data_IF_441428733107
#
_entry.id   IF_441428733107
#
_cell.length_a   1.000
_cell.length_b   1.000
_cell.length_c   1.000
_cell.angle_alpha   90.00
_cell.angle_beta   90.00
_cell.angle_gamma   90.00
#
_symmetry.space_group_name_H-M   'P 1'
#
loop_
_entity.id
_entity.type
_entity.pdbx_description
1 polymer ?
#
# COMPACT_ATOMS: atom_id res chain seq x y z
N UNK A 1 -12.40 28.31 -24.59
CA UNK A 1 -12.88 26.81 -24.97
C UNK A 1 -11.22 26.20 -24.76
N UNK A 2 -10.54 25.84 -23.39
CA UNK A 2 -8.98 25.06 -23.40
C UNK A 2 -8.99 23.59 -24.10
N UNK A 3 -8.21 23.62 -24.97
CA UNK A 3 -8.16 22.58 -25.89
C UNK A 3 -7.73 21.26 -24.89
N UNK A 4 -9.16 20.14 -24.61
CA UNK A 4 -9.35 18.86 -24.28
C UNK A 4 -7.71 18.02 -25.01
N UNK A 5 -6.98 18.31 -24.10
CA UNK A 5 -6.12 16.95 -24.86
C UNK A 5 -6.79 16.03 -25.01
N UNK A 6 -5.54 14.68 -25.99
CA UNK A 6 -6.52 13.67 -26.08
C UNK A 6 -6.38 12.65 -25.06
N UNK A 7 -7.31 11.59 -24.84
CA UNK A 7 -7.53 10.62 -23.87
C UNK A 7 -5.89 10.38 -23.52
N UNK A 8 -5.38 9.79 -25.21
CA UNK A 8 -3.90 9.15 -25.11
C UNK A 8 -2.86 9.79 -24.34
N UNK A 9 -3.00 11.51 -24.89
CA UNK A 9 -1.82 12.16 -24.37
C UNK A 9 -1.99 12.22 -22.57
N UNK A 10 -3.34 12.68 -22.45
CA UNK A 10 -3.41 12.20 -20.64
C UNK A 10 -3.12 11.52 -19.72
N UNK A 11 -3.66 10.24 -20.60
CA UNK A 11 -2.90 8.89 -19.58
C UNK A 11 -2.07 9.09 -19.83
N UNK A 12 -0.97 9.09 -21.06
CA UNK A 12 0.77 8.98 -20.90
C UNK A 12 1.40 10.46 -19.58
N UNK A 13 0.08 11.41 -19.17
CA UNK A 13 1.05 12.26 -18.88
C UNK A 13 0.59 11.92 -17.22
N UNK A 14 -0.38 10.83 -17.32
CA UNK A 14 -0.09 10.46 -15.51
C UNK A 14 0.86 9.20 -15.36
N UNK A 15 0.93 8.03 -16.38
CA UNK A 15 2.02 7.43 -16.38
C UNK A 15 3.38 7.80 -16.59
N UNK A 16 3.49 9.04 -17.18
CA UNK A 16 4.62 9.43 -16.52
C UNK A 16 5.28 10.03 -15.18
N UNK A 17 4.56 9.98 -14.49
CA UNK A 17 4.64 10.28 -12.71
C UNK A 17 4.90 8.97 -11.74
N UNK A 18 4.27 7.66 -12.18
CA UNK A 18 4.10 6.71 -11.73
C UNK A 18 2.88 5.68 -12.79
N UNK A 19 3.42 4.71 -12.24
CA UNK A 19 2.63 3.31 -12.89
C UNK A 19 1.41 3.60 -12.11
N UNK A 20 0.18 3.39 -12.47
CA UNK A 20 -1.23 2.87 -12.49
C UNK A 20 -2.32 2.17 -12.34
N UNK A 21 -2.94 1.52 -11.81
CA UNK A 21 -4.04 0.38 -12.49
C UNK A 21 -5.18 0.88 -13.56
N UNK A 22 -5.47 -0.10 -14.49
CA UNK A 22 -6.64 0.20 -15.34
C UNK A 22 -7.82 1.08 -14.78
N UNK A 23 -7.89 0.49 -13.58
CA UNK A 23 -9.22 1.08 -13.08
C UNK A 23 -8.94 2.44 -12.54
N UNK A 24 -7.50 2.54 -12.12
CA UNK A 24 -7.60 4.32 -11.55
C UNK A 24 -7.19 4.86 -12.83
N UNK A 25 -6.53 4.66 -14.13
CA UNK A 25 -6.75 5.14 -15.08
C UNK A 25 -8.40 5.58 -15.49
N UNK A 26 -9.04 4.39 -15.87
CA UNK A 26 -10.04 4.71 -16.52
C UNK A 26 -11.11 5.49 -16.04
N UNK A 27 -11.07 5.23 -14.28
CA UNK A 27 -11.65 6.52 -13.15
C UNK A 27 -11.39 7.68 -13.68
N UNK A 28 -10.22 8.35 -13.93
CA UNK A 28 -9.42 9.68 -14.02
C UNK A 28 -9.69 10.00 -15.27
N UNK A 29 -9.79 9.08 -16.35
CA UNK A 29 -10.32 9.54 -17.77
C UNK A 29 -11.69 9.92 -17.55
N UNK A 30 -12.45 9.50 -16.97
CA UNK A 30 -14.16 9.85 -16.51
C UNK A 30 -14.34 10.92 -16.46
N UNK A 31 -13.26 11.12 -15.09
CA UNK A 31 -13.39 12.54 -14.42
C UNK A 31 -13.27 13.53 -15.54
N UNK A 32 -12.56 13.29 -16.22
CA UNK A 32 -12.25 14.72 -17.15
C UNK A 32 -12.86 14.45 -18.40
N UNK A 33 -14.34 13.86 -18.45
CA UNK A 33 -15.39 13.49 -19.24
C UNK A 33 -14.78 13.10 -20.70
N UNK A 34 -13.90 12.19 -20.85
CA UNK A 34 -13.64 11.44 -21.96
C UNK A 34 -14.98 10.63 -22.24
N UNK A 35 -14.92 10.32 -23.61
CA UNK A 35 -16.61 9.25 -23.37
C UNK A 35 -15.55 7.99 -23.64
N UNK A 36 -16.66 6.60 -23.15
CA UNK A 36 -16.00 5.33 -22.99
C UNK A 36 -15.13 4.81 -24.08
N UNK A 37 -15.58 4.78 -25.42
CA UNK A 37 -14.86 4.85 -26.47
C UNK A 37 -13.30 5.44 -26.94
N UNK A 38 -13.31 6.74 -26.33
CA UNK A 38 -11.65 7.57 -26.07
C UNK A 38 -11.21 6.65 -24.90
N UNK A 39 -11.79 6.40 -24.01
CA UNK A 39 -11.03 5.51 -22.72
C UNK A 39 -10.68 4.18 -23.14
N UNK A 40 -11.12 3.43 -24.04
CA UNK A 40 -10.61 2.01 -24.04
C UNK A 40 -9.82 2.07 -25.53
N UNK A 41 -9.71 3.18 -26.73
CA UNK A 41 -8.92 2.96 -27.35
C UNK A 41 -7.67 3.87 -26.42
N UNK A 42 -7.40 4.64 -25.89
CA UNK A 42 -6.35 5.01 -24.98
C UNK A 42 -5.75 4.24 -24.25
N UNK A 43 -6.34 3.03 -23.50
CA UNK A 43 -6.04 1.87 -22.36
C UNK A 43 -5.45 1.01 -23.46
N UNK A 44 -6.33 0.49 -24.73
CA UNK A 44 -5.43 -0.40 -25.64
C UNK A 44 -4.50 0.01 -25.70
N UNK A 45 -4.43 0.64 -26.44
CA UNK A 45 -2.91 1.73 -27.46
C UNK A 45 -1.71 1.80 -26.07
N UNK A 46 -2.24 1.86 -24.80
CA UNK A 46 -1.17 2.09 -23.63
C UNK A 46 -0.88 0.67 -22.95
N UNK A 47 -1.75 -1.00 -23.39
CA UNK A 47 -1.48 -2.01 -23.24
C UNK A 47 -0.65 -2.94 -23.51
N UNK A 48 -0.83 -2.19 -25.09
CA UNK A 48 -0.13 -3.13 -26.23
C UNK A 48 1.49 -2.36 -26.62
N UNK A 49 1.22 -1.12 -25.85
CA UNK A 49 2.93 -0.78 -25.98
C UNK A 49 3.27 -0.96 -24.47
N UNK A 50 2.72 -1.42 -23.65
CA UNK A 50 3.37 -1.86 -22.35
C UNK A 50 3.30 -0.62 -21.20
N UNK A 51 3.22 0.92 -21.79
CA UNK A 51 3.00 1.82 -21.04
C UNK A 51 2.28 1.44 -19.54
N UNK A 52 1.17 0.57 -19.76
CA UNK A 52 0.10 0.73 -18.37
C UNK A 52 0.33 -1.18 -18.00
N UNK A 53 0.74 -1.61 -17.08
CA UNK A 53 0.66 -3.07 -16.53
C UNK A 53 0.54 -3.05 -15.35
N UNK A 54 -0.89 -3.92 -14.78
CA UNK A 54 -1.26 -4.08 -13.92
C UNK A 54 -0.17 -4.62 -12.75
N UNK A 55 0.45 -5.68 -13.37
CA UNK A 55 1.48 -5.99 -12.47
C UNK A 55 2.55 -5.49 -12.24
N UNK A 56 3.55 -4.30 -13.07
CA UNK A 56 4.14 -3.16 -12.51
C UNK A 56 3.38 -2.60 -11.43
N UNK A 57 2.16 -2.09 -11.71
CA UNK A 57 1.78 -1.52 -10.33
C UNK A 57 1.60 -2.41 -9.31
N UNK A 58 1.08 -3.11 -9.41
CA UNK A 58 1.13 -4.18 -7.81
C UNK A 58 2.11 -4.04 -7.52
N UNK A 59 3.10 -4.52 -7.70
CA UNK A 59 4.47 -4.71 -7.25
C UNK A 59 5.31 -3.46 -6.64
N UNK A 60 5.54 -2.35 -7.32
CA UNK A 60 5.09 -1.01 -7.15
C UNK A 60 4.75 -0.15 -5.75
N UNK A 61 3.51 -0.70 -5.93
CA UNK A 61 2.49 -0.52 -5.18
C UNK A 61 2.52 -0.88 -3.68
N UNK A 62 2.93 -2.55 -3.71
CA UNK A 62 3.73 -3.40 -2.62
C UNK A 62 4.52 -2.65 -2.11
N UNK A 63 5.78 -2.11 -2.73
CA UNK A 63 6.89 -1.73 -1.93
C UNK A 63 6.65 -0.70 -1.83
N UNK A 64 6.18 0.40 -1.88
CA UNK A 64 5.58 1.59 -1.82
C UNK A 64 4.92 1.76 -0.24
N UNK A 65 3.79 0.60 0.07
CA UNK A 65 3.37 0.96 0.55
C UNK A 65 3.66 0.29 1.74
N UNK A 66 4.76 -1.27 1.67
CA UNK A 66 5.16 -1.58 2.67
C UNK A 66 6.33 -0.77 3.30
N UNK A 67 6.95 -0.11 2.25
CA UNK A 67 7.91 1.12 3.29
C UNK A 67 7.31 2.08 3.97
N UNK A 68 6.04 2.14 4.01
CA UNK A 68 4.95 2.82 5.06
C UNK A 68 4.01 1.85 6.25
N UNK A 69 5.22 0.72 6.76
CA UNK A 69 4.21 -0.23 7.51
C UNK A 69 3.27 -0.73 7.66
N UNK A 70 2.57 -1.14 6.45
CA UNK A 70 1.34 -1.59 6.09
C UNK A 70 1.90 -3.51 6.01
N UNK A 71 0.88 -4.39 6.83
CA UNK A 71 1.28 -5.71 6.29
C UNK A 71 0.22 -6.07 5.37
N UNK A 72 0.61 -7.20 4.68
CA UNK A 72 -0.04 -8.25 3.63
C UNK A 72 -1.55 -8.04 3.53
N UNK A 73 -1.95 -7.90 4.34
CA UNK A 73 -3.51 -8.17 4.64
C UNK A 73 -4.38 -6.66 3.99
N UNK A 74 -3.50 -5.73 4.19
CA UNK A 74 -3.77 -4.15 4.04
C UNK A 74 -3.78 -4.02 2.47
N UNK A 75 -2.63 -4.47 1.98
CA UNK A 75 -2.00 -4.68 0.63
C UNK A 75 -3.10 -5.28 0.04
N UNK A 76 -3.21 -6.27 -0.03
CA UNK A 76 -4.55 -7.30 -0.84
C UNK A 76 -5.60 -6.43 -0.70
N UNK A 77 -6.46 -6.11 0.01
CA UNK A 77 -7.63 -5.09 0.19
C UNK A 77 -7.66 -4.43 -0.45
N UNK A 78 -6.79 -3.18 0.05
CA UNK A 78 -6.29 -1.64 -1.01
C UNK A 78 -6.20 -2.00 -2.83
N UNK A 79 -5.04 -3.51 -3.10
CA UNK A 79 -5.23 -3.39 -4.70
C UNK A 79 -6.45 -4.28 -4.87
N UNK A 80 -6.94 -4.79 -4.24
CA UNK A 80 -8.14 -5.23 -4.76
C UNK A 80 -9.21 -4.29 -4.82
N UNK A 81 -9.54 -3.27 -3.98
CA UNK A 81 -10.35 -1.83 -4.32
C UNK A 81 -9.38 -1.23 -5.47
N UNK A 82 -8.56 -1.64 -5.89
CA UNK A 82 -7.62 -0.86 -6.82
C UNK A 82 -8.26 -1.47 -8.78
N UNK A 83 -8.75 -2.55 -8.00
CA UNK A 83 -8.95 -3.71 -9.65
C UNK A 83 -7.85 -4.51 -9.85
N UNK A 84 -6.84 -4.71 -8.63
CA UNK A 84 -6.04 -5.54 -9.51
C UNK A 84 -6.59 -7.17 -9.07
N UNK A 85 -6.33 -8.02 -10.05
CA UNK A 85 -6.90 -9.60 -9.67
C UNK A 85 -6.32 -10.42 -8.76
N UNK A 86 -7.04 -10.94 -8.30
CA UNK A 86 -6.42 -11.93 -6.76
C UNK A 86 -5.70 -12.57 -6.84
N UNK A 87 -5.18 -13.39 -8.17
CA UNK A 87 -4.18 -13.79 -8.56
C UNK A 87 -2.41 -13.24 -8.97
N UNK A 88 -2.81 -11.97 -9.73
CA UNK A 88 -1.50 -11.15 -9.86
C UNK A 88 -1.41 -10.84 -7.94
N UNK A 89 -2.42 -10.51 -6.98
CA UNK A 89 -1.67 -9.72 -5.54
C UNK A 89 -0.94 -10.79 -5.18
N UNK A 90 -1.35 -12.24 -5.48
CA UNK A 90 -1.13 -13.24 -4.69
C UNK A 90 0.75 -13.52 -5.27
N UNK A 91 0.54 -13.21 -6.34
CA UNK A 91 2.24 -13.31 -7.31
C UNK A 91 2.93 -12.70 -6.80
N UNK A 92 2.56 -11.10 -6.84
CA UNK A 92 3.58 -10.12 -6.36
C UNK A 92 3.70 -9.75 -4.54
N UNK A 93 2.98 -10.83 -4.20
CA UNK A 93 2.96 -11.11 -2.30
C UNK A 93 4.23 -12.19 -2.20
N UNK A 94 4.18 -13.45 -3.19
CA UNK A 94 4.58 -14.67 -3.41
C UNK A 94 6.53 -13.90 -3.63
N UNK A 95 6.56 -12.96 -4.60
CA UNK A 95 7.45 -12.57 -5.34
C UNK A 95 8.28 -11.59 -4.64
N UNK A 96 7.46 -11.16 -3.30
CA UNK A 96 8.24 -9.50 -2.94
C UNK A 96 9.28 -10.62 -2.00
N UNK A 97 10.27 -9.51 -1.24
CA UNK A 97 11.33 -9.74 -0.55
C UNK A 97 11.26 -9.38 0.69
N UNK A 98 9.58 -8.73 0.90
CA UNK A 98 9.53 -8.32 2.20
C UNK A 98 9.30 -9.14 3.64
N UNK A 99 10.03 -9.22 4.17
CA UNK A 99 9.95 -9.66 5.54
C UNK A 99 9.14 -9.39 6.34
N UNK A 100 8.07 -9.56 6.51
CA UNK A 100 7.12 -9.12 7.02
C UNK A 100 6.57 -9.34 8.49
N UNK A 101 8.12 -10.42 9.29
CA UNK A 101 7.67 -10.22 10.68
C UNK A 101 8.77 -9.57 10.78
N UNK A 102 9.96 -8.49 10.34
CA UNK A 102 10.62 -7.83 10.58
C UNK A 102 10.27 -6.24 10.30
N UNK A 103 9.59 -6.29 9.35
CA UNK A 103 8.73 -5.14 9.11
C UNK A 103 7.42 -4.34 10.12
N UNK A 104 6.77 -5.74 11.07
CA UNK A 104 5.83 -5.82 11.94
C UNK A 104 6.63 -5.37 13.21
N UNK A 105 7.76 -5.91 13.30
CA UNK A 105 8.43 -5.52 14.37
C UNK A 105 8.78 -3.96 14.55
N UNK A 106 9.40 -3.58 13.26
CA UNK A 106 10.21 -2.56 13.30
C UNK A 106 8.94 -1.24 13.87
N UNK A 107 7.39 -1.74 13.06
CA UNK A 107 6.23 -1.08 12.58
C UNK A 107 5.61 -0.90 14.75
N UNK A 108 5.82 -2.29 15.04
CA UNK A 108 5.57 -2.37 16.51
C UNK A 108 6.23 -1.13 17.50
N UNK A 109 7.44 -1.84 17.61
CA UNK A 109 8.30 -0.83 18.51
C UNK A 109 8.58 0.88 18.02
N UNK A 110 8.13 1.43 16.90
CA UNK A 110 8.16 2.51 16.73
C UNK A 110 6.95 2.99 17.33
N UNK A 111 5.89 2.52 17.69
CA UNK A 111 4.57 2.79 17.59
C UNK A 111 4.20 2.43 19.48
N UNK A 112 4.77 1.36 19.50
CA UNK A 112 4.08 0.78 21.04
C UNK A 112 4.59 2.03 22.19
N UNK A 113 3.92 2.80 23.14
CA UNK A 113 3.88 3.91 24.06
C UNK A 113 4.82 3.07 25.10
N UNK A 114 5.69 3.52 25.69
CA UNK A 114 6.13 3.43 27.08
C UNK A 114 5.77 2.77 28.11
N UNK A 115 4.37 3.31 28.68
CA UNK A 115 3.97 2.29 29.55
C UNK A 115 2.76 1.29 28.82
N UNK A 116 3.22 -0.20 29.06
CA UNK A 116 2.76 -1.44 28.64
C UNK A 116 1.74 -1.93 29.68
N UNK A 117 0.60 -1.14 29.83
CA UNK A 117 -0.57 -2.08 30.41
C UNK A 117 -1.47 -2.49 29.60
N UNK A 118 -2.30 -3.38 30.29
CA UNK A 118 -3.56 -3.78 29.33
C UNK A 118 -4.52 -2.95 28.35
N UNK A 119 -4.30 -1.88 28.27
CA UNK A 119 -5.10 -0.59 27.75
C UNK A 119 -4.11 -0.20 26.22
N UNK A 120 -3.07 -0.62 26.45
CA UNK A 120 -1.60 -0.67 25.25
C UNK A 120 -1.55 -1.30 24.79
N UNK A 121 -1.54 -2.87 25.29
CA UNK A 121 -1.54 -3.84 24.97
C UNK A 121 -3.29 -3.98 23.76
N UNK A 122 -4.37 -3.59 23.93
CA UNK A 122 -5.37 -3.88 23.37
C UNK A 122 -4.94 -2.79 22.19
N UNK A 123 -4.68 -1.54 22.42
CA UNK A 123 -4.42 -0.82 21.59
C UNK A 123 -3.65 -1.03 20.39
N UNK A 124 -2.70 -1.57 20.95
CA UNK A 124 -1.93 -1.89 19.96
C UNK A 124 -1.90 -2.89 19.32
N UNK A 125 -2.42 -3.93 19.56
CA UNK A 125 -3.10 -4.96 18.68
C UNK A 125 -4.40 -4.82 17.77
N UNK A 126 -4.95 -3.68 18.29
CA UNK A 126 -6.01 -3.29 17.08
C UNK A 126 -5.15 -2.32 16.16
N UNK A 127 -4.07 -1.94 16.13
CA UNK A 127 -3.44 -0.86 15.57
C UNK A 127 -2.20 -1.78 14.26
N UNK A 128 -2.06 -3.15 14.98
CA UNK A 128 -1.09 -3.87 13.73
C UNK A 128 -2.10 -4.74 13.05
N UNK A 129 -3.44 -5.24 13.49
CA UNK A 129 -4.41 -5.62 12.53
C UNK A 129 -4.92 -4.70 11.41
N UNK A 130 -5.46 -3.08 12.20
CA UNK A 130 -5.69 -2.67 11.29
C UNK A 130 -4.55 -2.15 10.21
N UNK A 131 -3.27 -2.13 10.53
CA UNK A 131 -2.31 -2.09 9.31
C UNK A 131 -2.05 -3.22 8.51
N UNK A 132 -2.54 -4.21 8.61
CA UNK A 132 -2.90 -5.51 7.94
C UNK A 132 -1.88 -6.54 8.26
N UNK A 133 -0.87 -6.67 9.47
CA UNK A 133 -0.34 -7.91 10.04
C UNK A 133 -1.19 -8.83 10.16
N UNK A 134 -0.64 -10.25 10.12
CA UNK A 134 -1.55 -11.22 10.26
C UNK A 134 -0.86 -11.54 12.02
N UNK A 135 -1.74 -12.30 13.01
CA UNK A 135 -1.20 -12.17 14.19
C UNK A 135 0.06 -13.55 14.59
N UNK A 136 0.12 -14.05 13.59
CA UNK A 136 1.63 -14.20 13.65
C UNK A 136 3.14 -13.61 13.73
N UNK A 137 2.84 -12.74 12.59
CA UNK A 137 3.40 -11.45 12.62
C UNK A 137 4.27 -10.71 13.64
N UNK A 138 3.40 -10.43 15.23
CA UNK A 138 3.67 -9.54 16.14
C UNK A 138 3.02 -10.16 17.48
N UNK A 139 2.56 -11.16 17.63
CA UNK A 139 1.26 -11.57 18.72
C UNK A 139 2.59 -12.23 19.85
N UNK A 140 3.95 -12.70 19.74
CA UNK A 140 4.55 -12.99 20.63
C UNK A 140 5.42 -11.72 20.48
N UNK A 141 5.73 -10.36 20.17
CA UNK A 141 5.96 -9.19 20.80
C UNK A 141 5.20 -8.78 22.22
N UNK A 142 3.43 -9.22 22.03
CA UNK A 142 2.34 -8.81 22.75
C UNK A 142 2.83 -9.16 24.28
N UNK A 143 3.63 -10.57 24.72
CA UNK A 143 3.52 -11.36 25.55
C UNK A 143 4.91 -10.86 26.03
N UNK A 144 6.03 -10.16 25.68
CA UNK A 144 6.98 -9.82 26.06
C UNK A 144 6.75 -8.52 27.31
N UNK A 145 7.58 -9.06 28.50
CA UNK A 145 7.37 -7.91 29.49
C UNK A 145 8.60 -7.10 29.12
N UNK A 146 8.35 -5.59 28.59
CA UNK A 146 9.10 -4.48 28.27
C UNK A 146 9.44 -3.76 29.58
N UNK A 147 9.04 -4.29 31.14
CA UNK A 147 9.67 -3.45 32.06
C UNK A 147 9.86 -2.48 32.41
N UNK A 148 9.38 -1.45 33.48
CA UNK A 148 9.80 0.01 33.74
C UNK A 148 11.26 0.54 33.96
N UNK A 149 12.07 -0.05 32.85
CA UNK A 149 13.74 0.19 32.84
C UNK A 149 14.02 0.97 31.38
N UNK A 150 14.11 2.26 31.84
CA UNK A 150 15.26 3.00 31.32
C UNK A 150 15.28 3.90 32.26
N UNK A 151 16.02 3.87 33.07
CA UNK A 151 16.38 5.53 33.65
C UNK A 151 16.42 6.81 33.53
N UNK A 152 16.20 7.64 34.03
CA UNK A 152 15.78 8.89 34.43
C UNK A 152 16.69 9.76 34.13
N UNK A 153 17.57 9.79 32.73
CA UNK A 153 18.58 10.25 32.22
C UNK A 153 18.70 10.70 30.84
N UNK A 154 17.56 11.88 30.63
CA UNK A 154 17.64 12.92 29.93
C UNK A 154 16.67 13.79 29.80
N UNK A 155 16.79 14.49 30.89
CA UNK A 155 16.64 16.11 30.72
C UNK A 155 17.42 16.71 29.77
N UNK A 156 16.98 17.11 28.48
CA UNK A 156 17.43 17.94 27.67
C UNK A 156 15.83 19.11 27.41
N UNK A 157 15.95 20.65 28.35
CA UNK A 157 14.97 21.52 28.08
C UNK A 157 13.56 21.59 27.67
#
# INVERSE_FOLDING_TARGET
MTAKYSALNYLLYLLSKRDYSELELKRKLKLKAYTNDEIEQAMSKAQENHWQSDERFCASYLRYRALQGYGPRRLRQELLQKGIKDWMIQQALDNCEVDWFELAESVFEKKRPHVWDLKAKQKMWRYMISHGFANDHFSHLMDLDYGDNYDAEYTDE
#
